data_IF_108719382545
#
_entry.id   IF_108719382545
#
_cell.length_a   1.000
_cell.length_b   1.000
_cell.length_c   1.000
_cell.angle_alpha   90.00
_cell.angle_beta   90.00
_cell.angle_gamma   90.00
#
_symmetry.space_group_name_H-M   'P 1'
#
loop_
_entity.id
_entity.type
_entity.pdbx_description
1 polymer ?
#
# COMPACT_ATOMS: atom_id res chain seq x y z
N UNK A 1 -60.25 -5.01 44.63
CA UNK A 1 -58.82 -5.15 44.79
C UNK A 1 -57.93 -5.21 42.97
N UNK A 2 -57.89 -4.03 42.33
CA UNK A 2 -57.06 -3.69 41.18
C UNK A 2 -55.60 -3.62 41.48
N UNK A 3 -54.73 -4.45 41.08
CA UNK A 3 -53.49 -4.38 41.12
C UNK A 3 -53.40 -3.36 40.34
N UNK A 4 -52.67 -2.33 40.02
CA UNK A 4 -51.71 -1.66 39.19
C UNK A 4 -50.16 -2.31 39.10
N UNK A 5 -50.09 -3.61 37.77
CA UNK A 5 -48.72 -3.26 37.09
C UNK A 5 -47.96 -2.37 36.79
N UNK A 6 -47.17 -1.92 37.30
CA UNK A 6 -46.19 -0.63 37.42
C UNK A 6 -45.02 -1.82 36.20
N UNK A 7 -44.95 -1.32 34.48
CA UNK A 7 -43.81 -1.35 33.91
C UNK A 7 -42.86 -0.69 33.92
N UNK A 8 -41.78 -1.29 34.64
CA UNK A 8 -40.73 -0.68 34.61
C UNK A 8 -40.05 0.21 33.59
N UNK A 9 -39.93 1.39 32.97
CA UNK A 9 -39.27 1.23 31.45
C UNK A 9 -37.43 1.29 32.21
N UNK A 10 -37.25 0.51 31.11
CA UNK A 10 -35.55 0.06 31.52
C UNK A 10 -35.12 1.72 30.24
N UNK A 11 -34.68 2.56 30.85
CA UNK A 11 -33.91 3.67 29.96
C UNK A 11 -33.13 3.07 29.36
N UNK A 12 -33.19 3.23 28.19
CA UNK A 12 -32.21 2.71 26.78
C UNK A 12 -31.12 3.50 27.09
N UNK A 13 -30.23 2.83 27.77
CA UNK A 13 -28.17 3.86 28.28
C UNK A 13 -28.41 4.20 26.76
N UNK A 14 -28.16 5.96 26.50
CA UNK A 14 -27.59 6.21 25.59
C UNK A 14 -25.91 5.55 25.37
N UNK A 15 -25.53 5.12 24.75
CA UNK A 15 -24.06 4.90 24.36
C UNK A 15 -23.45 6.40 23.87
N UNK A 16 -22.67 6.75 24.78
CA UNK A 16 -21.86 7.60 24.47
C UNK A 16 -20.86 7.94 22.84
N UNK A 17 -21.81 8.88 22.16
CA UNK A 17 -20.58 9.27 21.05
C UNK A 17 -19.35 8.66 20.92
N UNK A 18 -18.93 8.12 19.61
CA UNK A 18 -17.54 7.99 19.96
C UNK A 18 -16.45 9.06 19.61
N UNK A 19 -15.19 8.73 20.69
CA UNK A 19 -13.94 10.26 20.89
C UNK A 19 -13.97 10.61 19.04
N UNK A 20 -13.54 12.02 19.36
CA UNK A 20 -13.34 12.75 17.58
C UNK A 20 -12.42 12.03 17.51
N UNK A 21 -11.98 12.28 16.12
CA UNK A 21 -10.64 11.92 15.27
C UNK A 21 -9.84 12.72 15.78
N UNK A 22 -8.20 12.26 15.97
CA UNK A 22 -7.25 13.21 16.44
C UNK A 22 -7.48 14.45 15.52
N UNK A 23 -7.12 15.84 15.90
CA UNK A 23 -6.73 16.47 14.89
C UNK A 23 -5.39 16.52 13.88
N UNK A 24 -5.35 17.27 12.90
CA UNK A 24 -4.08 17.21 12.12
C UNK A 24 -2.84 17.10 12.80
N UNK A 25 -3.10 18.31 13.27
CA UNK A 25 -2.31 19.06 14.04
C UNK A 25 -1.34 18.23 15.57
N UNK A 26 -2.19 17.53 15.80
CA UNK A 26 -1.99 16.69 16.71
C UNK A 26 -1.17 15.45 16.39
N UNK A 27 -1.68 14.70 15.14
CA UNK A 27 -1.09 13.56 14.19
C UNK A 27 0.29 13.89 13.88
N UNK A 28 0.36 14.99 13.44
CA UNK A 28 2.13 15.73 12.80
C UNK A 28 2.91 15.93 13.80
N UNK A 29 2.49 15.77 15.35
CA UNK A 29 3.21 16.90 16.40
C UNK A 29 4.35 16.10 16.51
N UNK A 30 5.60 16.48 16.65
CA UNK A 30 7.01 16.28 16.73
C UNK A 30 6.97 15.84 18.53
N UNK A 31 7.13 15.15 19.06
CA UNK A 31 7.02 15.14 20.49
C UNK A 31 8.64 15.98 21.11
N UNK A 32 8.91 17.13 21.75
CA UNK A 32 9.97 17.66 22.20
C UNK A 32 11.11 16.76 22.99
N UNK A 33 10.45 15.73 23.67
CA UNK A 33 11.79 14.58 23.32
C UNK A 33 12.26 13.91 22.59
N UNK A 34 11.44 13.48 21.34
CA UNK A 34 11.81 12.63 20.28
C UNK A 34 12.78 13.82 19.22
N UNK A 35 12.41 15.18 19.49
CA UNK A 35 12.85 16.15 18.40
C UNK A 35 14.49 16.34 19.60
N UNK A 36 14.67 16.25 20.35
CA UNK A 36 16.04 16.43 21.41
C UNK A 36 16.79 15.53 21.39
N UNK A 37 16.08 13.90 21.09
CA UNK A 37 16.95 12.72 20.68
C UNK A 37 17.42 12.79 19.58
N UNK A 38 16.37 12.98 18.39
CA UNK A 38 16.90 13.33 17.22
C UNK A 38 18.24 14.42 16.83
N UNK A 39 18.26 15.38 17.42
CA UNK A 39 19.29 16.28 17.49
C UNK A 39 20.55 16.14 18.51
N UNK A 40 20.33 14.83 18.92
CA UNK A 40 21.92 14.23 19.70
C UNK A 40 22.25 12.91 19.38
N UNK A 41 21.19 12.78 18.09
CA UNK A 41 22.08 11.16 17.47
C UNK A 41 22.61 11.70 15.97
N UNK A 42 21.78 12.80 15.31
CA UNK A 42 22.48 12.90 14.22
C UNK A 42 23.10 14.41 14.45
N UNK A 43 24.34 14.12 13.45
CA UNK A 43 25.26 15.64 13.20
C UNK A 43 24.74 16.44 12.06
N UNK A 44 24.22 17.42 12.90
CA UNK A 44 23.61 18.20 11.78
C UNK A 44 24.45 19.03 11.08
N UNK A 45 26.02 18.79 11.20
CA UNK A 45 27.09 19.62 10.51
C UNK A 45 27.69 18.74 9.61
N UNK A 46 26.86 17.12 9.22
CA UNK A 46 27.76 16.41 8.40
C UNK A 46 26.47 16.65 7.05
N UNK A 47 27.04 15.84 6.03
CA UNK A 47 26.29 15.81 4.86
C UNK A 47 25.33 15.52 4.93
N UNK A 48 24.42 15.84 3.80
CA UNK A 48 23.12 15.51 3.83
C UNK A 48 22.83 13.69 3.91
N UNK A 49 23.68 13.24 3.49
CA UNK A 49 23.44 11.50 3.02
C UNK A 49 23.71 10.94 4.37
N UNK A 50 25.20 11.52 4.95
CA UNK A 50 25.02 11.05 6.28
C UNK A 50 24.17 11.10 7.43
N UNK A 51 23.61 12.60 7.56
CA UNK A 51 22.32 12.43 8.20
C UNK A 51 21.52 11.82 7.98
N UNK A 52 21.04 11.02 6.68
CA UNK A 52 19.96 10.04 6.66
C UNK A 52 19.91 8.72 6.83
N UNK A 53 21.85 8.44 6.26
CA UNK A 53 22.35 7.04 7.15
C UNK A 53 22.15 7.32 8.67
N UNK A 54 22.46 8.29 9.29
CA UNK A 54 22.27 8.03 10.92
C UNK A 54 20.83 8.28 11.30
N UNK A 55 20.27 8.92 10.71
CA UNK A 55 18.74 8.52 10.70
C UNK A 55 17.80 7.49 10.59
N UNK A 56 18.37 6.38 9.34
CA UNK A 56 17.85 5.35 9.29
C UNK A 56 18.24 4.34 10.24
N UNK A 57 19.59 4.90 10.90
CA UNK A 57 20.15 4.27 11.92
C UNK A 57 19.38 3.92 13.45
N UNK A 58 19.32 5.22 13.69
CA UNK A 58 18.37 5.73 14.72
C UNK A 58 17.01 5.37 14.38
N UNK A 59 16.35 5.14 13.83
CA UNK A 59 14.92 4.38 13.59
C UNK A 59 15.19 2.95 13.67
N UNK A 60 15.78 2.28 13.18
CA UNK A 60 15.60 0.75 13.70
C UNK A 60 16.38 0.16 14.75
N UNK A 61 18.15 0.49 15.19
CA UNK A 61 18.82 -0.30 15.74
C UNK A 61 18.31 -0.10 17.19
N UNK A 62 19.01 -0.97 17.99
CA UNK A 62 18.43 -1.46 19.25
C UNK A 62 18.89 -0.08 20.12
N UNK A 63 19.52 0.46 19.97
CA UNK A 63 19.87 1.21 20.83
C UNK A 63 19.47 2.79 20.42
N UNK A 64 18.50 2.35 19.27
CA UNK A 64 17.68 3.91 18.71
C UNK A 64 16.14 3.87 19.39
N UNK A 65 15.58 4.21 17.89
CA UNK A 65 14.10 3.80 17.91
C UNK A 65 13.57 2.23 18.57
N UNK A 66 13.95 1.37 17.70
CA UNK A 66 13.97 0.03 18.06
C UNK A 66 12.01 -0.33 17.06
N UNK A 67 12.01 0.85 16.12
CA UNK A 67 10.57 0.42 15.17
C UNK A 67 10.68 -0.90 15.36
N UNK A 68 8.99 -1.51 15.44
CA UNK A 68 8.87 -2.67 15.25
C UNK A 68 7.58 -2.34 14.29
N UNK A 69 7.87 -3.62 13.14
CA UNK A 69 6.25 -3.43 12.37
C UNK A 69 4.97 -4.13 13.09
N UNK A 70 4.49 -3.41 12.98
CA UNK A 70 2.56 -3.72 13.00
C UNK A 70 1.52 -2.85 12.24
N UNK A 71 0.99 -3.88 11.59
CA UNK A 71 -0.13 -3.73 10.68
C UNK A 71 -1.50 -2.69 10.77
N UNK A 72 -2.01 -3.31 12.45
CA UNK A 72 -2.75 -2.13 12.37
C UNK A 72 -2.34 -1.17 13.24
N UNK A 73 -1.14 -0.62 13.60
CA UNK A 73 -0.67 0.40 14.02
C UNK A 73 -0.39 1.63 13.31
N UNK A 74 -1.82 2.07 13.01
CA UNK A 74 -1.70 3.43 12.21
C UNK A 74 -1.94 4.32 13.55
N UNK A 75 -0.69 4.58 13.57
CA UNK A 75 -0.44 5.57 14.76
C UNK A 75 -0.02 6.93 14.76
N UNK A 76 -0.47 8.27 15.25
CA UNK A 76 0.33 9.85 15.52
C UNK A 76 1.99 9.51 15.67
N UNK A 77 2.31 10.55 15.28
CA UNK A 77 3.84 10.75 15.33
C UNK A 77 4.34 10.55 17.08
N UNK A 78 3.18 11.14 18.21
CA UNK A 78 3.51 11.03 19.06
C UNK A 78 2.88 9.22 19.83
N UNK A 79 2.23 8.75 19.31
CA UNK A 79 1.82 7.35 19.65
C UNK A 79 2.97 6.54 19.12
N UNK A 80 3.35 6.47 17.65
CA UNK A 80 4.37 5.73 17.25
C UNK A 80 5.92 5.98 18.07
N UNK A 81 6.09 7.43 18.21
CA UNK A 81 7.04 7.61 19.49
C UNK A 81 7.05 6.73 21.07
N UNK A 82 5.55 7.03 21.43
CA UNK A 82 5.59 6.69 22.47
C UNK A 82 6.03 4.88 22.84
N UNK A 83 5.33 4.24 21.88
CA UNK A 83 4.63 3.01 21.36
C UNK A 83 5.84 1.62 20.80
N UNK A 84 6.57 2.44 19.53
CA UNK A 84 7.84 2.31 18.68
C UNK A 84 6.98 1.05 18.27
N UNK A 85 5.59 1.25 17.58
CA UNK A 85 4.73 -0.11 16.84
C UNK A 85 4.33 1.49 15.48
N UNK A 86 4.33 0.57 14.23
CA UNK A 86 4.29 1.52 13.35
C UNK A 86 3.88 0.30 11.85
N UNK A 87 3.08 0.96 11.51
CA UNK A 87 2.68 0.45 9.95
C UNK A 87 3.61 1.03 8.75
N UNK A 88 3.26 1.26 7.74
CA UNK A 88 3.83 2.02 6.58
C UNK A 88 3.39 3.06 6.86
N UNK A 89 2.14 3.84 6.95
CA UNK A 89 2.14 4.90 7.36
C UNK A 89 2.69 5.74 8.30
N UNK A 90 2.25 4.97 9.17
CA UNK A 90 3.08 5.75 10.73
C UNK A 90 4.37 5.65 10.38
N UNK A 91 5.33 4.90 10.14
CA UNK A 91 6.48 5.06 9.91
C UNK A 91 7.13 6.41 9.08
N UNK A 92 6.26 6.59 8.02
CA UNK A 92 6.40 7.42 6.98
C UNK A 92 6.57 8.69 7.47
N UNK A 93 5.13 8.80 8.30
CA UNK A 93 4.89 10.32 9.03
C UNK A 93 6.25 10.82 9.77
N UNK A 94 6.26 9.50 10.95
CA UNK A 94 7.68 9.63 11.95
C UNK A 94 8.59 10.21 10.89
N UNK A 95 9.35 9.49 10.14
CA UNK A 95 10.57 9.52 9.77
C UNK A 95 10.48 10.85 8.84
N UNK A 96 9.57 11.07 7.77
CA UNK A 96 9.55 12.67 7.20
C UNK A 96 9.87 13.23 8.14
N UNK A 97 9.29 13.37 9.20
CA UNK A 97 9.17 14.72 10.47
C UNK A 97 10.47 14.57 10.69
N UNK A 98 11.07 13.42 11.60
CA UNK A 98 12.63 13.48 11.88
C UNK A 98 13.45 14.02 11.03
N UNK A 99 13.09 13.82 9.47
CA UNK A 99 14.04 14.26 8.30
C UNK A 99 14.01 15.44 8.33
N UNK A 100 12.94 16.04 8.19
CA UNK A 100 12.79 17.19 7.94
C UNK A 100 13.13 18.19 9.29
N UNK A 101 13.36 17.72 10.68
CA UNK A 101 13.84 18.39 11.83
C UNK A 101 15.43 18.41 11.66
N UNK A 102 16.08 17.62 10.95
CA UNK A 102 17.46 17.59 10.54
C UNK A 102 17.62 18.34 9.21
N UNK A 103 16.98 19.10 8.98
CA UNK A 103 17.16 19.21 7.39
C UNK A 103 17.09 18.84 6.07
N UNK A 104 16.43 18.12 6.13
CA UNK A 104 16.69 16.99 5.01
C UNK A 104 15.26 17.12 4.08
N UNK A 105 15.12 17.55 3.43
CA UNK A 105 14.17 17.36 1.56
C UNK A 105 13.09 16.35 1.55
N UNK A 106 12.42 16.28 2.79
CA UNK A 106 11.43 14.69 2.63
C UNK A 106 10.53 15.02 2.71
N UNK A 107 9.50 14.10 1.88
CA UNK A 107 8.39 14.22 1.74
C UNK A 107 7.83 12.89 1.81
N UNK A 108 6.55 12.71 1.91
CA UNK A 108 5.64 11.34 1.79
C UNK A 108 5.19 11.08 0.30
N UNK A 109 5.48 9.56 -0.20
CA UNK A 109 5.78 9.29 -1.41
C UNK A 109 4.23 8.41 -1.26
N UNK A 110 2.85 8.37 -2.25
CA UNK A 110 2.01 7.73 -2.68
C UNK A 110 2.57 6.45 -3.59
N UNK A 111 2.84 5.22 -3.35
CA UNK A 111 3.29 4.27 -3.86
C UNK A 111 2.25 3.57 -4.75
N UNK A 112 2.13 3.54 -6.00
CA UNK A 112 1.07 3.12 -6.70
C UNK A 112 0.62 1.50 -6.36
N UNK A 113 -0.49 1.21 -6.30
CA UNK A 113 -0.95 0.15 -5.95
C UNK A 113 -0.78 -0.76 -4.82
N UNK A 114 -0.59 -0.54 -3.82
CA UNK A 114 -0.05 -1.89 -2.77
C UNK A 114 -0.85 -2.50 -2.40
N UNK A 115 -0.86 -3.61 -2.56
CA UNK A 115 -2.49 -4.44 -2.16
C UNK A 115 -2.42 -4.70 -0.66
N UNK A 116 -2.78 -3.71 0.20
CA UNK A 116 -3.08 -3.28 1.29
C UNK A 116 -4.96 -3.54 1.22
N UNK A 117 -5.38 -4.78 0.64
CA UNK A 117 -6.77 -5.26 0.87
C UNK A 117 -7.09 -5.99 1.98
N UNK A 118 -8.28 -5.22 2.68
CA UNK A 118 -8.91 -5.97 3.33
C UNK A 118 -9.87 -6.65 2.81
N UNK A 119 -10.42 -7.39 3.02
CA UNK A 119 -11.50 -8.40 2.75
C UNK A 119 -12.33 -8.89 4.09
N UNK A 120 -13.38 -8.08 3.62
CA UNK A 120 -14.42 -8.83 4.90
C UNK A 120 -15.66 -9.03 4.45
N UNK A 121 -15.83 -10.64 4.39
CA UNK A 121 -16.90 -10.82 3.35
C UNK A 121 -16.49 -10.56 1.67
N UNK A 122 -17.80 -9.96 1.04
CA UNK A 122 -17.57 -9.52 0.11
C UNK A 122 -17.33 -7.91 -0.39
N UNK A 123 -16.77 -7.26 0.66
CA UNK A 123 -16.33 -5.88 0.86
C UNK A 123 -14.77 -5.65 0.85
N UNK A 124 -14.83 -5.08 0.30
CA UNK A 124 -12.83 -4.49 0.00
C UNK A 124 -12.65 -3.21 0.40
N UNK A 125 -11.75 -2.95 1.20
CA UNK A 125 -11.22 -1.74 2.02
C UNK A 125 -9.86 -1.87 1.24
N UNK A 126 -9.90 -0.25 1.01
CA UNK A 126 -8.12 0.10 0.93
C UNK A 126 -7.46 0.75 1.93
N UNK A 127 -6.54 0.52 2.23
CA UNK A 127 -5.44 1.16 2.87
C UNK A 127 -4.48 1.25 1.79
N UNK A 128 -3.82 3.00 2.21
CA UNK A 128 -2.96 2.58 1.07
C UNK A 128 -1.41 2.75 1.85
N UNK A 129 -0.67 2.29 0.90
CA UNK A 129 0.60 2.11 1.18
C UNK A 129 1.83 3.52 0.60
N UNK A 130 2.42 4.21 1.69
CA UNK A 130 3.17 5.36 1.43
C UNK A 130 5.00 4.82 1.76
N UNK A 131 5.70 5.70 1.49
CA UNK A 131 6.70 5.58 1.61
C UNK A 131 7.72 7.06 2.22
N UNK A 132 8.58 7.11 2.42
CA UNK A 132 9.57 8.07 2.23
C UNK A 132 10.41 8.83 1.36
N UNK A 133 10.01 9.77 0.66
CA UNK A 133 11.13 10.27 -0.59
C UNK A 133 11.72 11.03 0.05
N UNK A 134 13.24 11.27 0.01
CA UNK A 134 14.32 12.51 0.29
C UNK A 134 15.03 12.48 -1.07
N UNK A 135 15.23 14.07 -0.92
CA UNK A 135 16.02 14.62 -2.03
C UNK A 135 16.74 15.50 -1.65
N UNK A 136 18.43 14.82 -2.20
CA UNK A 136 19.82 14.76 -2.04
C UNK A 136 20.54 15.48 -3.12
N UNK A 137 21.00 16.51 -3.20
CA UNK A 137 21.52 16.55 -4.45
C UNK A 137 21.01 16.91 -5.79
N UNK A 138 19.72 16.64 -5.84
CA UNK A 138 19.03 16.04 -7.30
C UNK A 138 18.88 15.03 -7.50
N UNK A 139 19.36 14.10 -6.42
CA UNK A 139 18.77 12.93 -6.46
C UNK A 139 17.88 12.45 -5.86
N UNK A 140 16.84 11.41 -6.16
CA UNK A 140 15.78 11.28 -5.32
C UNK A 140 16.02 9.12 -4.51
N UNK A 141 15.99 9.40 -3.37
CA UNK A 141 15.75 7.82 -2.51
C UNK A 141 14.49 7.95 -1.91
N UNK A 142 14.01 6.71 -2.03
CA UNK A 142 12.88 6.33 -1.39
C UNK A 142 13.14 5.59 -0.43
N UNK A 143 12.38 5.39 0.80
CA UNK A 143 12.88 4.86 1.77
C UNK A 143 11.69 3.90 2.53
N UNK A 144 11.52 2.58 2.07
CA UNK A 144 9.98 2.03 2.43
C UNK A 144 10.48 0.59 3.09
N UNK A 145 9.37 0.46 4.83
CA UNK A 145 9.32 -0.70 5.63
C UNK A 145 8.93 -1.91 4.43
N UNK A 146 8.34 -1.88 3.42
CA UNK A 146 7.67 -2.71 2.57
C UNK A 146 8.74 -3.30 1.19
N UNK A 147 10.03 -3.60 1.05
CA UNK A 147 10.63 -3.91 -0.39
C UNK A 147 9.76 -4.72 -1.28
N UNK A 148 8.60 -4.94 -0.72
CA UNK A 148 7.83 -6.07 -1.92
C UNK A 148 7.15 -5.09 -3.12
N UNK A 149 7.25 -3.82 -2.95
CA UNK A 149 6.33 -2.53 -3.77
C UNK A 149 6.83 -1.47 -4.34
N UNK A 150 7.15 -2.38 -5.76
CA UNK A 150 8.00 -0.86 -6.38
C UNK A 150 7.57 -1.64 -7.69
N UNK A 151 6.17 -1.31 -8.62
CA UNK A 151 5.90 -2.49 -9.42
C UNK A 151 4.55 -1.05 -10.13
N UNK A 152 4.68 0.11 -9.54
CA UNK A 152 4.01 0.94 -10.56
C UNK A 152 4.85 2.09 -11.55
N UNK A 153 4.16 2.00 -13.14
CA UNK A 153 5.07 2.34 -13.80
C UNK A 153 5.47 3.78 -13.54
N UNK A 154 4.55 4.41 -12.75
CA UNK A 154 5.10 5.70 -12.30
C UNK A 154 6.32 6.30 -11.43
N UNK A 155 6.22 4.85 -10.71
CA UNK A 155 7.08 4.59 -9.36
C UNK A 155 6.49 5.32 -8.03
N UNK A 156 6.95 5.29 -7.12
CA UNK A 156 6.17 6.53 -6.19
C UNK A 156 6.12 7.95 -6.23
N UNK A 157 4.69 8.42 -5.66
CA UNK A 157 4.70 9.84 -6.92
C UNK A 157 4.80 10.86 -5.22
N UNK A 158 4.97 11.53 -4.95
CA UNK A 158 5.06 12.75 -3.76
C UNK A 158 4.06 13.22 -3.60
N UNK A 159 3.82 13.42 -2.58
CA UNK A 159 2.38 13.94 -1.97
C UNK A 159 2.59 14.87 -1.29
N UNK A 160 1.12 15.89 -0.88
CA UNK A 160 1.11 16.95 0.07
C UNK A 160 0.85 16.05 1.64
N UNK A 161 1.66 16.72 2.75
CA UNK A 161 0.92 16.43 4.27
C UNK A 161 -0.51 15.95 3.93
N UNK A 162 -1.36 17.12 3.41
CA UNK A 162 -2.82 16.93 3.83
C UNK A 162 -2.76 15.42 3.11
N UNK A 163 -2.89 15.30 1.53
CA UNK A 163 -3.00 13.87 1.77
C UNK A 163 -2.93 12.84 2.18
N UNK A 164 -1.39 13.46 3.11
CA UNK A 164 -1.02 11.94 3.73
C UNK A 164 -1.78 12.00 4.76
N UNK A 165 -2.54 13.14 5.29
CA UNK A 165 -3.12 13.17 6.61
C UNK A 165 -4.94 12.33 6.31
N UNK A 166 -4.87 12.32 5.06
CA UNK A 166 -6.18 11.40 4.52
C UNK A 166 -5.78 10.24 4.16
N UNK A 167 -4.66 9.67 4.02
CA UNK A 167 -4.51 7.85 4.51
C UNK A 167 -4.59 7.70 5.63
N UNK A 168 -4.07 8.56 6.43
CA UNK A 168 -4.07 8.01 7.99
C UNK A 168 -5.65 8.08 8.73
N UNK A 169 -6.69 9.21 8.35
CA UNK A 169 -7.99 8.91 8.52
C UNK A 169 -8.39 8.44 7.67
N UNK A 170 -8.64 7.79 6.77
CA UNK A 170 -8.80 6.61 5.44
C UNK A 170 -8.50 5.02 6.55
N UNK A 171 -7.01 4.69 6.49
CA UNK A 171 -6.84 3.68 7.36
C UNK A 171 -7.37 3.76 8.73
N UNK A 172 -7.43 4.26 9.38
CA UNK A 172 -8.13 4.06 10.62
C UNK A 172 -9.57 3.71 10.08
N UNK A 173 -10.30 4.60 9.48
CA UNK A 173 -11.74 4.11 9.26
C UNK A 173 -11.92 2.76 8.68
N UNK A 174 -11.15 2.61 7.89
CA UNK A 174 -10.75 0.91 7.44
C UNK A 174 -10.68 -0.10 8.87
N UNK A 175 -9.57 0.37 9.16
CA UNK A 175 -9.62 -0.66 11.07
C UNK A 175 -10.91 -0.47 12.04
N UNK A 176 -11.14 0.88 11.85
CA UNK A 176 -12.68 0.73 13.24
C UNK A 176 -13.61 -0.06 12.36
N UNK A 177 -13.95 -0.03 10.82
CA UNK A 177 -14.88 -0.66 9.98
C UNK A 177 -15.05 -2.28 10.12
N UNK A 178 -13.30 -2.72 10.21
CA UNK A 178 -12.76 -4.10 10.34
C UNK A 178 -13.58 -4.50 11.93
N UNK A 179 -13.23 -3.43 12.72
CA UNK A 179 -13.41 -3.61 13.96
C UNK A 179 -14.82 -3.81 14.64
N UNK A 180 -15.49 -3.53 14.22
CA UNK A 180 -16.89 -3.25 13.93
C UNK A 180 -18.02 -1.78 14.15
N UNK A 181 -16.60 -1.18 14.53
CA UNK A 181 -16.97 0.46 14.77
C UNK A 181 -17.65 1.16 13.83
N UNK A 182 -18.71 1.07 13.40
CA UNK A 182 -18.92 1.95 12.08
C UNK A 182 -19.19 3.54 12.61
N UNK A 183 -19.60 3.99 13.76
CA UNK A 183 -19.65 5.00 14.14
C UNK A 183 -18.81 5.92 13.94
N UNK A 184 -17.37 5.41 14.86
CA UNK A 184 -15.96 5.82 14.67
C UNK A 184 -15.38 6.07 13.05
N UNK A 185 -15.60 4.49 12.58
CA UNK A 185 -15.03 5.03 11.11
C UNK A 185 -15.48 5.94 10.35
N UNK A 186 -17.05 6.34 10.83
CA UNK A 186 -17.34 7.28 9.38
C UNK A 186 -16.56 8.69 9.88
N UNK A 187 -16.64 9.25 11.42
CA UNK A 187 -15.65 10.38 11.51
C UNK A 187 -14.59 10.22 10.78
N UNK A 188 -13.87 8.84 10.87
CA UNK A 188 -12.66 9.49 10.48
C UNK A 188 -12.70 9.30 8.70
N UNK A 189 -13.23 8.05 8.02
CA UNK A 189 -13.54 8.59 7.11
C UNK A 189 -14.11 9.83 6.12
N UNK A 190 -14.80 11.11 7.02
CA UNK A 190 -15.24 12.37 6.52
C UNK A 190 -14.16 13.05 7.07
N UNK A 191 -13.52 13.01 7.92
CA UNK A 191 -11.68 13.38 8.49
C UNK A 191 -10.92 13.24 6.80
N UNK A 192 -10.97 11.74 6.48
CA UNK A 192 -10.06 11.66 5.41
C UNK A 192 -10.80 12.72 3.78
N UNK A 193 -12.17 12.64 3.70
CA UNK A 193 -12.69 13.48 2.87
C UNK A 193 -12.58 15.09 2.99
N UNK A 194 -11.73 15.41 4.39
CA UNK A 194 -12.06 16.91 4.02
C UNK A 194 -10.66 17.40 4.31
N UNK A 195 -9.85 16.39 4.65
CA UNK A 195 -8.16 16.54 3.70
C UNK A 195 -7.98 16.43 2.66
N UNK A 196 -8.44 15.43 1.72
CA UNK A 196 -8.42 15.46 0.36
C UNK A 196 -9.36 14.92 -0.01
N UNK A 197 -10.76 15.54 -0.87
CA UNK A 197 -12.22 15.24 -1.86
C UNK A 197 -11.71 14.30 -2.99
N UNK A 198 -10.23 14.45 -3.30
CA UNK A 198 -9.72 13.47 -4.49
C UNK A 198 -9.09 12.13 -4.19
N UNK A 199 -9.32 11.48 -2.98
CA UNK A 199 -9.19 10.64 -2.15
C UNK A 199 -10.03 9.16 -2.93
N UNK A 200 -10.04 9.02 -3.94
CA UNK A 200 -10.50 7.61 -4.19
C UNK A 200 -11.04 6.91 -3.65
N UNK A 201 -9.92 6.29 -2.70
CA UNK A 201 -9.91 5.12 -1.78
C UNK A 201 -10.85 5.38 -0.06
N UNK A 202 -10.85 6.90 0.32
CA UNK A 202 -11.89 7.49 1.40
C UNK A 202 -13.57 7.14 0.57
N UNK A 203 -13.27 7.38 -0.57
CA UNK A 203 -15.32 7.44 -1.15
C UNK A 203 -15.48 5.83 -1.10
N UNK A 204 -14.49 5.20 -1.67
CA UNK A 204 -14.43 3.61 -2.20
C UNK A 204 -14.90 3.05 -0.30
N UNK A 205 -14.19 3.60 0.21
CA UNK A 205 -14.45 3.38 1.94
C UNK A 205 -15.90 3.95 2.44
N UNK A 206 -16.05 4.65 2.26
CA UNK A 206 -16.82 5.46 2.81
C UNK A 206 -18.56 4.70 2.30
N UNK A 207 -18.30 4.37 0.81
CA UNK A 207 -19.38 3.33 0.11
C UNK A 207 -19.65 1.99 0.60
N UNK A 208 -18.34 1.36 1.18
CA UNK A 208 -18.22 0.30 1.99
C UNK A 208 -19.30 0.33 3.14
N UNK A 209 -18.85 1.56 4.33
CA UNK A 209 -19.66 1.55 5.62
C UNK A 209 -21.09 1.81 5.44
N UNK A 210 -22.10 2.78 4.26
CA UNK A 210 -23.36 2.56 3.65
C UNK A 210 -23.45 1.59 3.82
N UNK A 211 -22.98 0.55 3.22
CA UNK A 211 -23.69 -0.65 2.73
C UNK A 211 -23.87 -1.57 3.98
N UNK A 212 -22.77 -1.85 5.05
CA UNK A 212 -22.55 -2.16 6.43
C UNK A 212 -24.19 -1.45 7.10
N UNK A 213 -24.26 -0.21 6.99
CA UNK A 213 -25.71 0.69 7.47
C UNK A 213 -26.75 0.09 7.35
N UNK A 214 -26.34 -0.41 5.81
CA UNK A 214 -27.60 -0.74 5.46
C UNK A 214 -28.20 0.53 4.09
N UNK A 215 -27.60 1.02 3.91
CA UNK A 215 -28.05 2.58 2.80
C UNK A 215 -27.19 2.09 1.27
N UNK A 216 -27.43 1.03 0.60
CA UNK A 216 -27.21 1.39 -0.91
C UNK A 216 -27.36 2.28 -1.51
N UNK A 217 -27.72 2.98 -1.17
CA UNK A 217 -28.20 4.27 -2.28
C UNK A 217 -27.30 5.32 -1.97
N UNK A 218 -26.96 5.64 -0.93
CA UNK A 218 -25.42 6.14 -0.44
C UNK A 218 -24.38 5.88 -1.14
N UNK A 219 -24.24 4.31 -0.63
CA UNK A 219 -22.97 3.31 -1.19
C UNK A 219 -23.10 3.71 -2.67
N UNK A 220 -24.09 3.53 -3.53
CA UNK A 220 -24.31 3.99 -4.94
C UNK A 220 -23.56 5.07 -5.37
N UNK A 221 -23.88 6.60 -4.70
CA UNK A 221 -23.11 7.67 -5.00
C UNK A 221 -21.85 7.30 -4.85
N UNK A 222 -21.07 7.11 -3.99
CA UNK A 222 -19.93 6.83 -3.17
C UNK A 222 -19.37 6.57 -3.90
N UNK A 223 -19.38 4.57 -4.53
CA UNK A 223 -18.58 4.24 -5.66
C UNK A 223 -18.62 5.36 -6.76
N UNK A 224 -19.76 5.78 -7.32
CA UNK A 224 -20.00 6.31 -7.97
C UNK A 224 -19.05 7.79 -7.98
N UNK A 225 -18.80 8.55 -7.12
CA UNK A 225 -17.94 9.28 -6.64
C UNK A 225 -16.35 9.02 -6.49
N UNK A 226 -15.99 7.64 -6.01
CA UNK A 226 -14.87 7.42 -6.09
C UNK A 226 -13.98 6.73 -7.54
N UNK A 227 -15.36 6.52 -8.57
CA UNK A 227 -14.98 6.32 -9.61
C UNK A 227 -14.98 7.46 -10.60
N UNK A 228 -15.15 8.40 -10.24
CA UNK A 228 -15.53 9.57 -11.01
C UNK A 228 -13.84 10.59 -10.66
N UNK A 229 -13.51 10.72 -9.37
CA UNK A 229 -12.13 10.59 -9.07
C UNK A 229 -10.89 9.92 -9.86
N UNK A 230 -10.62 8.65 -9.48
CA UNK A 230 -10.27 7.79 -10.23
C UNK A 230 -10.97 6.32 -10.84
N UNK A 231 -11.60 6.52 -12.27
CA UNK A 231 -12.05 5.73 -13.15
C UNK A 231 -11.23 4.48 -13.22
N UNK A 232 -9.94 3.78 -12.66
CA UNK A 232 -9.79 2.98 -12.88
C UNK A 232 -9.66 1.87 -11.78
N UNK A 233 -10.15 2.26 -10.41
CA UNK A 233 -9.71 2.26 -8.67
C UNK A 233 -10.74 0.92 -8.89
N UNK A 234 -9.43 -0.23 -8.54
CA UNK A 234 -9.82 -1.48 -8.67
C UNK A 234 -11.36 -2.19 -7.67
N UNK A 235 -11.00 -1.34 -6.66
CA UNK A 235 -11.91 -2.28 -5.33
C UNK A 235 -13.18 -1.32 -5.47
N UNK A 236 -13.15 0.11 -6.12
CA UNK A 236 -14.26 0.27 -6.40
C UNK A 236 -15.55 -0.09 -7.45
N UNK A 237 -14.83 -0.17 -8.54
CA UNK A 237 -15.41 -1.05 -9.43
C UNK A 237 -15.57 -2.52 -8.90
N UNK A 238 -15.13 -3.15 -8.28
CA UNK A 238 -15.68 -4.48 -7.62
C UNK A 238 -16.47 -4.14 -6.45
N UNK A 239 -16.66 -3.24 -5.76
CA UNK A 239 -17.44 -2.99 -4.42
C UNK A 239 -18.88 -2.69 -5.39
N UNK A 240 -19.00 -2.19 -6.55
CA UNK A 240 -19.88 -1.68 -7.52
C UNK A 240 -20.38 -2.59 -7.69
N UNK A 241 -19.41 -3.49 -8.63
CA UNK A 241 -20.02 -4.59 -9.18
C UNK A 241 -20.83 -5.56 -8.14
N UNK A 242 -20.54 -6.00 -7.18
CA UNK A 242 -20.86 -6.48 -6.20
C UNK A 242 -22.24 -6.16 -5.56
N UNK A 243 -22.40 -4.43 -5.46
CA UNK A 243 -23.27 -3.99 -4.84
C UNK A 243 -24.87 -3.82 -6.09
N UNK A 244 -24.19 -4.04 -7.01
CA UNK A 244 -25.22 -4.35 -8.60
C UNK A 244 -26.05 -5.52 -8.73
N UNK A 245 -25.41 -6.58 -8.38
CA UNK A 245 -25.34 -7.59 -8.23
C UNK A 245 -26.83 -7.77 -7.15
N UNK A 246 -26.24 -7.54 -5.78
CA UNK A 246 -27.05 -7.53 -4.64
C UNK A 246 -28.33 -6.81 -5.49
N UNK A 247 -28.08 -5.66 -5.87
CA UNK A 247 -29.55 -4.62 -6.29
C UNK A 247 -30.32 -5.21 -7.51
N UNK A 248 -29.54 -6.79 -7.61
CA UNK A 248 -30.41 -7.21 -9.07
C UNK A 248 -29.64 -6.65 -10.51
N UNK A 249 -29.19 -5.44 -10.46
CA UNK A 249 -28.82 -5.02 -11.78
C UNK A 249 -27.84 -5.36 -12.17
N UNK A 250 -27.88 -6.56 -13.04
CA UNK A 250 -27.33 -6.88 -14.00
C UNK A 250 -26.45 -6.55 -15.13
N UNK A 251 -27.12 -5.32 -15.77
CA UNK A 251 -26.44 -4.43 -16.74
C UNK A 251 -25.81 -3.37 -16.19
N UNK A 252 -25.50 -3.02 -14.87
CA UNK A 252 -24.75 -2.19 -14.32
C UNK A 252 -23.65 -3.06 -13.65
N UNK A 253 -23.64 -3.96 -13.13
CA UNK A 253 -22.92 -5.09 -12.69
C UNK A 253 -22.05 -5.44 -13.91
N UNK A 254 -22.56 -6.03 -15.24
CA UNK A 254 -21.76 -6.62 -15.81
C UNK A 254 -20.78 -5.15 -16.70
N UNK A 255 -21.41 -3.91 -16.56
CA UNK A 255 -20.63 -2.74 -16.68
C UNK A 255 -19.09 -2.48 -15.86
N UNK A 256 -19.40 -2.74 -14.54
CA UNK A 256 -18.60 -3.13 -13.60
C UNK A 256 -17.12 -3.83 -13.60
N UNK A 257 -17.70 -5.01 -14.23
CA UNK A 257 -16.67 -5.63 -14.58
C UNK A 257 -16.05 -6.01 -15.61
N UNK A 258 -16.54 -5.60 -16.88
CA UNK A 258 -16.00 -5.61 -17.96
C UNK A 258 -14.91 -4.66 -17.70
N UNK A 259 -15.00 -3.25 -16.92
CA UNK A 259 -14.17 -2.40 -16.51
C UNK A 259 -12.78 -2.92 -15.86
N UNK A 260 -13.86 -3.47 -15.05
CA UNK A 260 -12.14 -4.00 -13.85
C UNK A 260 -11.30 -4.86 -14.24
N UNK A 261 -11.78 -5.66 -15.48
CA UNK A 261 -10.88 -6.74 -16.34
C UNK A 261 -9.83 -5.91 -17.15
N UNK A 262 -10.60 -4.62 -17.99
CA UNK A 262 -9.78 -4.08 -18.60
C UNK A 262 -9.00 -3.23 -17.92
N UNK A 263 -8.93 -2.68 -16.48
CA UNK A 263 -7.58 -2.49 -16.02
C UNK A 263 -6.92 -3.30 -15.70
N UNK A 264 -7.20 -4.56 -15.47
CA UNK A 264 -6.64 -5.87 -14.61
C UNK A 264 -5.67 -5.78 -16.41
N UNK A 265 -6.13 -6.44 -16.85
CA UNK A 265 -5.42 -6.61 -18.36
C UNK A 265 -4.64 -5.60 -19.14
N UNK A 266 -4.51 -4.38 -18.47
CA UNK A 266 -3.59 -3.24 -18.95
C UNK A 266 -2.64 -2.87 -17.60
N UNK A 267 -2.48 -3.60 -16.57
CA UNK A 267 -1.58 -3.22 -15.32
C UNK A 267 -0.90 -5.08 -15.02
N UNK A 268 0.80 -4.14 -15.61
CA UNK A 268 1.52 -4.85 -15.45
C UNK A 268 1.92 -5.34 -14.08
N UNK A 269 1.53 -5.15 -13.17
CA UNK A 269 1.62 -5.96 -11.76
C UNK A 269 1.04 -6.61 -11.54
N UNK A 270 -0.60 -6.73 -12.24
CA UNK A 270 -1.51 -7.80 -11.86
C UNK A 270 -1.12 -8.67 -13.26
N UNK A 271 -0.81 -8.50 -14.19
CA UNK A 271 0.00 -9.89 -15.57
C UNK A 271 1.02 -10.32 -14.29
N UNK A 272 2.22 -9.89 -13.87
CA UNK A 272 3.02 -10.16 -13.26
C UNK A 272 2.65 -11.34 -11.61
N UNK A 273 1.44 -10.83 -10.97
CA UNK A 273 1.00 -11.68 -9.95
C UNK A 273 0.56 -12.90 -10.61
N UNK A 274 -0.84 -12.83 -11.55
CA UNK A 274 -0.90 -13.93 -12.59
C UNK A 274 -0.07 -14.90 -12.80
N UNK A 275 1.34 -14.39 -13.58
CA UNK A 275 2.14 -15.29 -13.59
C UNK A 275 3.19 -16.17 -12.41
N UNK A 276 2.88 -15.06 -11.26
CA UNK A 276 3.17 -15.80 -10.17
C UNK A 276 2.72 -17.40 -9.58
N UNK A 277 1.00 -17.01 -9.66
CA UNK A 277 0.80 -17.60 -9.01
C UNK A 277 0.33 -19.02 -10.50
N UNK A 278 0.15 -18.47 -11.55
CA UNK A 278 0.60 -20.12 -12.92
C UNK A 278 2.18 -20.62 -12.59
N UNK A 279 2.77 -19.78 -11.95
CA UNK A 279 3.69 -20.36 -11.68
C UNK A 279 4.04 -21.60 -10.30
N UNK A 280 2.96 -21.15 -9.59
CA UNK A 280 3.30 -21.68 -7.87
C UNK A 280 2.06 -22.76 -8.70
N UNK A 281 1.08 -23.16 -9.38
CA UNK A 281 0.78 -24.00 -9.87
C UNK A 281 1.44 -24.82 -10.97
N UNK A 282 2.71 -24.64 -11.17
CA UNK A 282 3.46 -25.09 -12.23
C UNK A 282 2.98 -24.92 -13.50
N UNK A 283 2.21 -24.32 -14.04
CA UNK A 283 1.80 -23.93 -15.23
C UNK A 283 2.86 -23.01 -15.52
N UNK A 284 4.03 -23.32 -15.96
CA UNK A 284 4.90 -22.52 -16.56
C UNK A 284 4.87 -21.81 -17.82
N UNK A 285 3.97 -22.48 -18.97
CA UNK A 285 3.38 -22.20 -20.24
C UNK A 285 2.71 -20.43 -20.12
N UNK A 286 1.68 -20.95 -19.03
CA UNK A 286 0.61 -19.55 -18.86
C UNK A 286 1.63 -18.74 -18.88
N UNK A 287 2.45 -18.64 -17.16
CA UNK A 287 3.03 -18.18 -16.45
C UNK A 287 4.25 -17.15 -17.63
N UNK A 288 4.80 -17.59 -18.52
CA UNK A 288 5.57 -17.39 -19.79
C UNK A 288 4.81 -16.63 -20.18
N UNK A 289 3.75 -16.32 -20.60
CA UNK A 289 2.82 -15.83 -20.98
C UNK A 289 2.36 -14.27 -20.24
N UNK A 290 1.87 -14.50 -19.26
CA UNK A 290 1.79 -13.57 -18.27
C UNK A 290 2.48 -12.54 -18.40
N UNK A 291 4.26 -13.33 -17.91
CA UNK A 291 5.01 -12.19 -17.61
C UNK A 291 5.64 -11.91 -18.99
N UNK A 292 5.38 -11.99 -20.48
CA UNK A 292 5.54 -11.40 -21.55
C UNK A 292 4.46 -10.67 -21.99
N UNK A 293 3.51 -10.77 -21.16
CA UNK A 293 2.06 -9.65 -20.96
C UNK A 293 2.90 -8.47 -20.35
N UNK A 294 3.10 -8.52 -19.15
CA UNK A 294 3.56 -7.84 -18.45
C UNK A 294 4.77 -6.92 -18.81
N UNK A 295 5.79 -7.37 -19.68
CA UNK A 295 6.81 -7.23 -20.45
C UNK A 295 6.23 -6.30 -21.25
N UNK A 296 5.59 -6.45 -22.07
CA UNK A 296 4.73 -5.32 -23.06
C UNK A 296 4.06 -4.50 -22.52
N UNK A 297 3.76 -4.23 -21.69
CA UNK A 297 3.01 -2.59 -21.19
C UNK A 297 3.78 -2.38 -20.18
N UNK A 298 5.22 -2.64 -19.18
CA UNK A 298 6.04 -2.40 -19.11
C UNK A 298 7.35 -3.11 -19.01
N UNK A 299 8.52 -2.49 -19.94
CA UNK A 299 9.82 -3.01 -20.23
C UNK A 299 11.02 -2.76 -18.96
N UNK A 300 10.60 -2.00 -18.34
CA UNK A 300 11.45 -1.14 -17.59
C UNK A 300 11.98 -1.71 -15.96
N UNK A 301 11.31 -2.60 -15.93
CA UNK A 301 11.66 -3.57 -14.14
C UNK A 301 12.80 -5.06 -14.07
N UNK A 302 13.90 -5.11 -14.01
CA UNK A 302 14.63 -6.16 -14.06
C UNK A 302 13.42 -7.32 -13.27
N UNK A 303 12.81 -6.64 -12.34
CA UNK A 303 11.92 -7.97 -11.45
C UNK A 303 11.58 -9.02 -12.82
N UNK A 304 10.67 -8.19 -13.78
CA UNK A 304 9.57 -8.91 -14.33
C UNK A 304 10.53 -10.15 -15.90
N UNK A 305 11.82 -9.11 -16.01
CA UNK A 305 12.79 -10.11 -16.84
C UNK A 305 13.50 -11.11 -15.78
N UNK A 306 13.66 -10.93 -14.89
CA UNK A 306 14.16 -12.16 -13.98
C UNK A 306 12.87 -13.27 -13.57
N UNK A 307 11.64 -13.05 -13.43
CA UNK A 307 10.68 -13.59 -13.18
C UNK A 307 10.44 -14.62 -14.84
N UNK A 308 10.41 -14.28 -15.28
CA UNK A 308 10.63 -14.52 -16.87
C UNK A 308 11.75 -15.78 -17.53
N UNK A 309 12.50 -15.03 -17.02
CA UNK A 309 13.82 -16.29 -17.05
C UNK A 309 13.75 -17.47 -16.18
N UNK A 310 13.16 -16.99 -15.03
CA UNK A 310 12.81 -18.13 -13.77
C UNK A 310 11.95 -19.33 -14.66
N UNK A 311 10.37 -18.82 -15.29
CA UNK A 311 9.74 -19.71 -15.64
C UNK A 311 10.11 -20.14 -17.14
N UNK A 312 10.93 -19.30 -18.28
CA UNK A 312 11.68 -20.69 -19.04
C UNK A 312 12.59 -21.14 -18.54
N UNK A 313 13.53 -21.04 -17.22
CA UNK A 313 14.16 -22.21 -16.79
C UNK A 313 13.61 -23.56 -16.41
N UNK A 314 11.82 -23.18 -15.51
CA UNK A 314 11.27 -24.44 -14.92
C UNK A 314 10.87 -24.46 -15.75
N UNK A 315 10.49 -24.10 -17.44
CA UNK A 315 9.63 -24.69 -18.38
C UNK A 315 10.97 -25.43 -19.06
N UNK A 316 12.21 -25.98 -19.03
CA UNK A 316 13.03 -26.46 -19.67
C UNK A 316 13.75 -25.38 -20.59
N UNK A 317 13.45 -24.23 -21.04
CA UNK A 317 14.01 -23.62 -22.06
C UNK A 317 14.66 -22.66 -21.47
N UNK A 318 16.72 -23.21 -21.40
CA UNK A 318 17.67 -22.49 -20.56
C UNK A 318 17.98 -21.54 -21.42
N UNK A 319 18.27 -22.07 -23.04
CA UNK A 319 18.58 -20.76 -24.02
C UNK A 319 17.20 -19.35 -23.76
N UNK A 320 16.39 -19.51 -23.65
CA UNK A 320 15.54 -18.32 -23.30
C UNK A 320 15.41 -17.84 -22.07
N UNK A 321 16.08 -18.31 -20.91
CA UNK A 321 15.88 -18.17 -19.52
C UNK A 321 17.37 -17.50 -19.37
N UNK A 322 18.52 -17.99 -20.44
CA UNK A 322 19.54 -17.09 -20.48
C UNK A 322 19.54 -15.63 -20.75
N UNK A 323 18.88 -15.43 -22.15
CA UNK A 323 18.70 -14.27 -22.35
C UNK A 323 17.93 -13.23 -21.67
N UNK A 324 16.62 -13.81 -21.01
CA UNK A 324 16.25 -13.06 -20.23
C UNK A 324 16.45 -12.39 -19.07
N UNK A 325 17.55 -13.22 -18.65
CA UNK A 325 18.59 -12.97 -17.35
C UNK A 325 19.49 -11.96 -17.77
N UNK A 326 19.85 -12.22 -18.60
CA UNK A 326 20.66 -10.73 -19.45
C UNK A 326 20.11 -9.33 -19.64
N UNK A 327 18.82 -9.36 -19.84
CA UNK A 327 18.11 -8.21 -19.57
C UNK A 327 17.88 -7.65 -18.36
N UNK A 328 17.58 -8.79 -17.69
CA UNK A 328 17.40 -8.42 -16.12
C UNK A 328 18.29 -7.91 -15.71
N UNK A 329 19.75 -8.26 -15.72
CA UNK A 329 20.97 -7.09 -15.11
C UNK A 329 21.09 -6.18 -15.83
N UNK A 330 20.91 -6.28 -17.21
CA UNK A 330 21.00 -5.04 -17.79
C UNK A 330 20.05 -3.73 -17.25
N UNK A 331 18.89 -4.26 -16.93
CA UNK A 331 17.60 -3.37 -16.43
C UNK A 331 17.91 -3.00 -14.82
N UNK A 332 18.95 -3.74 -14.17
CA UNK A 332 18.82 -3.62 -12.26
C UNK A 332 19.92 -2.06 -12.31
N UNK A 333 19.64 -1.94 -11.40
CA UNK A 333 20.26 -0.95 -10.88
C UNK A 333 21.26 -1.21 -9.99
N UNK A 334 22.24 -0.57 -9.36
CA UNK A 334 23.94 -1.41 -8.92
C UNK A 334 23.64 -1.98 -8.11
N UNK A 335 22.68 -2.70 -6.77
CA UNK A 335 22.50 -2.73 -6.09
C UNK A 335 21.78 -4.37 -6.30
N UNK A 336 21.64 -4.61 -7.58
CA UNK A 336 20.63 -5.32 -7.96
C UNK A 336 21.71 -6.64 -8.78
N UNK A 337 22.64 -5.74 -9.49
CA UNK A 337 23.45 -6.67 -10.20
C UNK A 337 24.42 -7.37 -9.97
N UNK A 338 24.90 -7.44 -8.76
CA UNK A 338 25.92 -8.21 -8.33
C UNK A 338 25.06 -9.49 -8.01
N UNK A 339 23.59 -9.70 -7.71
CA UNK A 339 22.66 -10.97 -7.95
C UNK A 339 22.03 -11.62 -9.41
N UNK A 340 22.27 -10.84 -10.38
CA UNK A 340 21.41 -11.34 -11.38
C UNK A 340 23.15 -11.70 -11.95
N UNK A 341 23.99 -11.14 -11.94
CA UNK A 341 25.60 -11.86 -12.84
C UNK A 341 25.82 -13.19 -11.99
N UNK A 342 25.48 -13.62 -10.91
CA UNK A 342 26.10 -14.92 -10.32
C UNK A 342 25.03 -15.64 -10.67
N UNK A 343 23.71 -15.13 -10.85
CA UNK A 343 22.17 -16.28 -11.22
C UNK A 343 23.01 -16.55 -12.84
N UNK A 344 23.46 -15.23 -13.67
CA UNK A 344 23.64 -16.01 -15.14
C UNK A 344 24.98 -16.58 -14.98
N UNK A 345 25.74 -16.95 -14.62
CA UNK A 345 26.89 -17.52 -14.22
C UNK A 345 26.54 -18.96 -13.89
N UNK A 346 25.93 -18.81 -12.82
CA UNK A 346 25.21 -20.43 -12.57
C UNK A 346 24.85 -21.01 -13.42
N UNK A 347 23.46 -20.34 -13.95
CA UNK A 347 23.00 -20.80 -15.56
C UNK A 347 23.63 -21.16 -16.46
N UNK A 348 24.81 -20.46 -16.88
CA UNK A 348 25.81 -21.02 -17.81
C UNK A 348 26.70 -21.77 -17.86
N UNK A 349 27.03 -22.33 -16.24
CA UNK A 349 27.90 -23.85 -15.62
C UNK A 349 26.95 -25.27 -15.60
N UNK A 350 25.66 -24.90 -15.37
CA UNK A 350 24.78 -25.95 -16.12
C UNK A 350 24.44 -26.44 -17.08
N UNK A 351 24.50 -25.21 -17.84
CA UNK A 351 24.10 -25.26 -19.47
C UNK A 351 25.36 -26.26 -19.87
N UNK A 352 26.53 -25.95 -19.37
CA UNK A 352 27.54 -26.48 -20.03
C UNK A 352 27.67 -28.08 -19.60
N UNK A 353 27.62 -28.21 -18.66
CA UNK A 353 27.42 -29.72 -17.66
C UNK A 353 26.94 -30.54 -18.44
N UNK A 354 25.39 -30.00 -18.92
CA UNK A 354 24.50 -30.91 -19.33
C UNK A 354 25.05 -31.18 -20.57
N UNK A 355 25.40 -30.57 -21.53
CA UNK A 355 26.34 -30.33 -22.80
C UNK A 355 27.45 -31.64 -22.91
N UNK A 356 28.00 -31.78 -22.16
CA UNK A 356 29.43 -32.64 -21.67
C UNK A 356 28.83 -34.01 -21.10
N UNK A 357 27.59 -34.05 -20.85
CA UNK A 357 27.27 -35.46 -20.86
C UNK A 357 26.43 -36.32 -21.66
N UNK A 358 26.27 -35.74 -22.55
CA UNK A 358 25.47 -36.15 -23.70
C UNK A 358 26.63 -36.45 -24.64
#
# INVERSE_FOLDING_TARGET
MFGWTAFALVAATAIAPPPAPPAADQIMRVPPALHALVQQRVDLRAPREQRLQQLVKFAFDADGLDLQYDAKATNSIAETYATRRVNCLSFTLLFVAMARDVGLDAQVEEVGRVLSWYQDGDALYNAGHVNVGVRIDGRHASIDLDRSVLMDRRGPQPISDRRALAHYYNNRGAELMADGDLPAAQQHLAMALQMDRDFAAAWNNLGVLELRQGDPQAATQDYATALAVDPNHMSALSNAAILYRRLGDGRREAAMLARLQRVQQTDPFQQYLLGNEAERRQDYAAAIGYYRHALRLYDGADLLYFALARAYLLNGDTRRANTALQQALAHADKTAQPRYQAKLDALRRLSHNTQAQR
#
